data_IF_167119904086
#
_entry.id   IF_167119904086
#
_cell.length_a   1.000
_cell.length_b   1.000
_cell.length_c   1.000
_cell.angle_alpha   90.00
_cell.angle_beta   90.00
_cell.angle_gamma   90.00
#
_symmetry.space_group_name_H-M   'P 1'
#
loop_
_entity.id
_entity.type
_entity.pdbx_description
1 polymer ?
#
# COMPACT_ATOMS: atom_id res chain seq x y z
N UNK A 1 30.56 -19.19 14.63
CA UNK A 1 28.97 -19.40 14.45
C UNK A 1 29.02 -19.93 12.91
N UNK A 2 28.67 -20.59 12.05
CA UNK A 2 29.09 -20.77 10.52
C UNK A 2 27.11 -19.98 9.91
N UNK A 3 27.57 -19.39 8.95
CA UNK A 3 26.42 -18.39 8.48
C UNK A 3 26.09 -19.79 6.95
N UNK A 4 25.00 -19.88 7.15
CA UNK A 4 24.50 -20.96 5.95
C UNK A 4 24.20 -20.03 5.16
N UNK A 5 24.76 -20.02 3.69
CA UNK A 5 24.22 -19.14 2.55
C UNK A 5 24.18 -20.25 1.76
N UNK A 6 22.65 -19.47 0.73
CA UNK A 6 22.48 -20.56 -0.18
C UNK A 6 22.71 -19.62 -1.37
N UNK A 7 23.60 -20.22 -2.62
CA UNK A 7 23.64 -19.29 -3.76
C UNK A 7 22.54 -19.22 -4.47
N UNK A 8 21.65 -18.09 -5.12
CA UNK A 8 20.69 -18.53 -6.11
C UNK A 8 21.25 -17.70 -7.17
N UNK A 9 20.27 -17.55 -8.44
CA UNK A 9 20.01 -16.66 -9.45
C UNK A 9 19.09 -15.13 -8.95
N UNK A 10 18.86 -14.29 -8.44
CA UNK A 10 17.93 -14.08 -7.77
C UNK A 10 17.12 -13.23 -8.43
N UNK A 11 17.97 -12.17 -9.33
CA UNK A 11 17.43 -10.84 -10.28
C UNK A 11 16.44 -11.21 -11.58
N UNK A 12 15.54 -10.74 -11.44
CA UNK A 12 14.58 -10.95 -12.63
C UNK A 12 14.95 -10.58 -14.10
N UNK A 13 16.33 -9.60 -13.96
CA UNK A 13 16.53 -8.92 -15.31
C UNK A 13 17.90 -8.62 -15.32
N UNK A 14 18.40 -9.45 -14.86
CA UNK A 14 20.42 -9.99 -14.88
C UNK A 14 20.32 -11.12 -14.05
N UNK A 15 21.40 -12.54 -14.98
CA UNK A 15 21.35 -13.20 -13.86
C UNK A 15 22.55 -12.74 -12.52
N UNK A 16 22.47 -12.26 -12.20
CA UNK A 16 22.82 -11.58 -10.77
C UNK A 16 23.01 -12.51 -9.46
N UNK A 17 24.25 -13.09 -9.14
CA UNK A 17 24.07 -13.99 -8.10
C UNK A 17 23.59 -13.46 -7.14
N UNK A 18 22.22 -13.96 -6.21
CA UNK A 18 22.00 -13.84 -4.91
C UNK A 18 22.84 -15.30 -3.95
N UNK A 19 22.80 -14.31 -2.82
CA UNK A 19 23.12 -15.02 -1.38
C UNK A 19 21.91 -14.84 -0.58
N UNK A 20 21.21 -16.31 -0.75
CA UNK A 20 20.23 -16.61 0.63
C UNK A 20 20.74 -17.11 1.97
N UNK A 21 20.80 -15.78 2.86
CA UNK A 21 20.85 -15.81 4.21
C UNK A 21 20.01 -16.01 5.27
N UNK A 22 20.67 -17.53 5.59
CA UNK A 22 19.18 -18.18 6.32
C UNK A 22 18.64 -17.60 7.69
N UNK A 23 19.37 -16.28 8.41
CA UNK A 23 19.44 -15.74 9.63
C UNK A 23 18.39 -14.61 9.43
N UNK A 24 18.87 -14.25 8.39
CA UNK A 24 17.94 -12.59 7.79
C UNK A 24 17.36 -13.38 6.63
N UNK A 25 16.14 -14.65 6.30
CA UNK A 25 15.89 -15.40 5.58
C UNK A 25 15.56 -14.24 3.86
N UNK A 26 16.71 -13.87 3.51
CA UNK A 26 16.92 -12.85 2.61
C UNK A 26 17.73 -13.38 1.54
N UNK A 27 17.46 -12.11 0.37
CA UNK A 27 18.60 -12.65 -0.61
C UNK A 27 19.50 -11.56 -0.55
N UNK A 28 20.80 -11.49 -0.38
CA UNK A 28 21.99 -10.55 -0.91
C UNK A 28 22.79 -10.82 -1.89
N UNK A 29 22.98 -9.57 -3.13
CA UNK A 29 23.46 -9.81 -4.33
C UNK A 29 25.04 -9.20 -3.86
N UNK A 30 26.05 -9.64 -4.72
CA UNK A 30 27.50 -9.49 -4.73
C UNK A 30 27.55 -8.24 -5.38
N UNK A 31 28.20 -7.29 -5.18
CA UNK A 31 28.63 -6.01 -5.98
C UNK A 31 29.77 -6.48 -6.94
N UNK A 32 30.16 -7.75 -6.80
CA UNK A 32 31.52 -8.21 -8.10
C UNK A 32 31.14 -8.91 -8.88
N UNK A 33 30.04 -8.79 -9.73
CA UNK A 33 29.56 -9.33 -11.09
C UNK A 33 29.38 -8.49 -12.39
N UNK A 34 29.76 -8.71 -13.47
CA UNK A 34 30.05 -8.78 -14.80
C UNK A 34 28.02 -9.70 -15.55
N UNK A 35 27.44 -8.31 -15.05
CA UNK A 35 25.92 -9.01 -14.95
C UNK A 35 25.50 -9.03 -16.25
N UNK A 36 25.27 -10.44 -17.11
CA UNK A 36 24.13 -10.42 -18.45
C UNK A 36 23.05 -10.11 -18.08
N UNK A 37 22.17 -9.50 -18.88
CA UNK A 37 20.64 -9.55 -19.15
C UNK A 37 19.98 -10.25 -19.45
N UNK A 38 19.02 -10.73 -18.60
CA UNK A 38 17.98 -11.93 -19.41
C UNK A 38 17.40 -11.32 -20.63
N UNK A 39 17.11 -12.57 -21.81
CA UNK A 39 16.02 -12.33 -22.88
C UNK A 39 14.84 -13.07 -22.43
N UNK A 40 13.90 -12.75 -22.79
CA UNK A 40 12.47 -13.84 -23.09
C UNK A 40 12.69 -15.02 -23.17
N UNK A 41 13.84 -15.41 -24.66
CA UNK A 41 14.27 -16.75 -25.12
C UNK A 41 15.01 -17.30 -23.81
N UNK A 42 16.07 -16.76 -23.10
CA UNK A 42 16.74 -17.11 -22.44
C UNK A 42 16.20 -17.10 -21.26
N UNK A 43 14.80 -17.26 -20.74
CA UNK A 43 13.73 -17.39 -19.70
C UNK A 43 12.97 -18.51 -20.07
N UNK A 44 12.42 -18.50 -21.18
CA UNK A 44 12.04 -19.69 -21.91
C UNK A 44 12.37 -20.87 -21.43
N UNK A 45 13.71 -21.30 -22.36
CA UNK A 45 15.00 -22.32 -22.00
C UNK A 45 14.91 -22.06 -20.97
N UNK A 46 14.90 -21.51 -19.44
CA UNK A 46 15.04 -21.86 -18.27
C UNK A 46 13.98 -22.79 -17.83
N UNK A 47 13.07 -22.00 -18.03
CA UNK A 47 11.34 -22.36 -18.03
C UNK A 47 11.37 -23.93 -18.41
N UNK A 48 11.80 -24.59 -19.60
CA UNK A 48 11.78 -25.40 -19.98
C UNK A 48 12.67 -26.68 -19.53
N UNK A 49 13.89 -26.14 -18.83
CA UNK A 49 14.38 -27.28 -18.01
C UNK A 49 14.18 -27.43 -16.53
N UNK A 50 13.54 -26.52 -16.16
CA UNK A 50 12.32 -26.51 -14.79
C UNK A 50 11.28 -27.87 -14.69
N UNK A 51 10.85 -28.05 -15.73
CA UNK A 51 9.74 -29.35 -16.12
C UNK A 51 10.15 -30.34 -15.48
N UNK A 52 11.67 -30.36 -15.12
CA UNK A 52 11.81 -31.52 -14.37
C UNK A 52 12.14 -31.41 -12.88
N UNK A 53 11.59 -30.47 -12.42
CA UNK A 53 11.13 -30.53 -11.12
C UNK A 53 12.57 -29.83 -10.39
N UNK A 54 13.44 -29.07 -10.96
CA UNK A 54 14.66 -28.28 -10.30
C UNK A 54 14.31 -26.89 -10.42
N UNK A 55 15.27 -26.27 -9.78
CA UNK A 55 15.10 -24.25 -9.90
C UNK A 55 16.50 -24.35 -10.90
N UNK A 56 15.72 -23.43 -12.08
CA UNK A 56 17.51 -23.37 -13.01
C UNK A 56 17.57 -21.93 -13.54
N UNK A 57 18.73 -21.08 -12.95
CA UNK A 57 18.58 -19.46 -12.99
C UNK A 57 17.61 -18.80 -12.07
N UNK A 58 17.46 -19.54 -10.86
CA UNK A 58 16.18 -18.83 -10.10
C UNK A 58 14.49 -18.93 -10.91
N UNK A 59 14.24 -19.58 -11.98
CA UNK A 59 13.69 -19.81 -12.46
C UNK A 59 12.92 -21.21 -11.79
N UNK A 60 11.04 -21.01 -11.29
CA UNK A 60 11.03 -21.76 -10.63
C UNK A 60 9.52 -22.87 -11.42
N UNK A 61 9.54 -22.66 -12.77
CA UNK A 61 8.57 -23.22 -13.51
C UNK A 61 7.96 -22.16 -14.69
N UNK A 62 7.02 -22.47 -15.49
CA UNK A 62 5.91 -22.03 -16.38
C UNK A 62 5.31 -20.87 -15.46
N UNK A 63 4.69 -19.83 -15.90
CA UNK A 63 3.86 -19.12 -15.33
C UNK A 63 2.39 -19.30 -16.41
N UNK A 64 1.43 -18.84 -15.50
CA UNK A 64 0.39 -18.88 -16.17
C UNK A 64 0.15 -17.67 -17.54
N UNK A 65 0.98 -16.65 -17.06
CA UNK A 65 1.44 -15.35 -18.16
C UNK A 65 1.65 -15.68 -19.59
N UNK A 66 2.39 -16.78 -19.70
CA UNK A 66 2.85 -17.08 -20.42
C UNK A 66 2.21 -18.27 -21.09
N UNK A 67 1.20 -19.08 -20.92
CA UNK A 67 0.10 -19.43 -21.55
C UNK A 67 -1.28 -18.57 -21.99
N UNK A 68 -1.29 -17.57 -21.25
CA UNK A 68 -2.32 -16.68 -21.61
C UNK A 68 -1.96 -15.43 -22.27
N UNK A 69 -0.70 -15.13 -22.70
CA UNK A 69 0.20 -14.29 -23.26
C UNK A 69 0.80 -14.33 -24.24
N UNK A 70 0.68 -14.58 -25.50
CA UNK A 70 1.86 -15.65 -26.29
C UNK A 70 2.77 -14.52 -27.08
N UNK A 71 2.59 -13.37 -26.46
CA UNK A 71 3.58 -12.10 -27.17
C UNK A 71 3.64 -11.87 -25.52
N UNK A 72 3.87 -11.79 -24.62
CA UNK A 72 4.30 -11.08 -23.67
C UNK A 72 5.77 -11.80 -22.97
N UNK A 73 6.44 -10.46 -23.07
CA UNK A 73 7.89 -10.77 -22.41
C UNK A 73 8.25 -11.19 -21.20
N UNK A 74 8.66 -12.17 -20.23
CA UNK A 74 8.56 -12.86 -19.12
C UNK A 74 9.50 -11.75 -18.41
N UNK A 75 10.66 -11.40 -19.32
CA UNK A 75 11.89 -10.83 -18.63
C UNK A 75 11.51 -9.16 -18.59
N UNK A 76 11.12 -7.99 -19.57
CA UNK A 76 10.77 -6.77 -20.17
C UNK A 76 9.71 -6.64 -19.92
N UNK A 77 8.72 -7.15 -19.80
CA UNK A 77 7.17 -7.14 -19.89
C UNK A 77 6.24 -6.47 -18.45
N UNK A 78 7.37 -6.89 -17.33
CA UNK A 78 7.15 -6.75 -16.23
C UNK A 78 7.62 -5.07 -16.29
N UNK A 79 7.10 -4.02 -15.01
CA UNK A 79 7.48 -3.15 -15.01
C UNK A 79 8.80 -3.07 -13.96
N UNK A 80 9.85 -2.41 -14.02
CA UNK A 80 10.86 -2.28 -12.62
C UNK A 80 10.10 -1.56 -11.58
N UNK A 81 9.85 -2.65 -10.64
CA UNK A 81 9.29 -2.29 -9.18
C UNK A 81 9.94 -1.10 -8.55
N UNK A 82 10.60 -0.33 -8.72
CA UNK A 82 11.24 1.20 -8.24
C UNK A 82 10.55 1.61 -6.79
N UNK A 83 9.03 1.88 -6.80
CA UNK A 83 8.47 2.34 -5.82
C UNK A 83 8.72 1.14 -4.78
N UNK A 84 8.33 -0.27 -5.08
CA UNK A 84 8.01 -1.09 -3.99
C UNK A 84 9.54 -1.80 -3.58
N UNK A 85 9.86 -2.18 -4.76
CA UNK A 85 11.39 -2.96 -4.68
C UNK A 85 12.56 -2.43 -4.47
N UNK A 86 12.54 -0.83 -4.80
CA UNK A 86 13.92 -0.37 -4.33
C UNK A 86 13.61 0.78 -3.58
N UNK A 87 12.79 1.65 -3.55
CA UNK A 87 11.76 2.59 -2.63
C UNK A 87 11.42 1.90 -0.93
N UNK A 88 10.71 1.29 -1.30
CA UNK A 88 10.09 0.78 0.16
C UNK A 88 10.99 -0.30 0.84
N UNK A 89 12.00 -0.85 -0.53
CA UNK A 89 13.05 -1.79 0.46
C UNK A 89 13.85 -0.61 1.13
N UNK A 90 14.26 0.25 0.58
CA UNK A 90 15.56 1.10 1.05
C UNK A 90 14.69 1.35 2.44
N UNK A 91 13.32 2.15 2.67
CA UNK A 91 12.96 2.52 3.60
C UNK A 91 13.04 1.43 4.83
N UNK A 92 12.62 0.34 4.57
CA UNK A 92 12.40 -0.48 5.54
C UNK A 92 13.82 -1.64 5.54
N UNK A 93 14.79 -1.05 5.00
CA UNK A 93 16.46 -1.15 5.82
C UNK A 93 17.14 -0.54 6.86
N UNK A 94 16.23 0.91 6.46
CA UNK A 94 16.19 1.65 7.61
C UNK A 94 16.16 1.09 8.74
N UNK A 95 16.55 0.74 10.07
CA UNK A 95 15.82 0.18 11.07
C UNK A 95 14.71 1.18 11.67
N UNK A 96 13.39 1.08 11.52
CA UNK A 96 12.45 1.09 12.21
C UNK A 96 12.44 -0.08 13.44
N UNK A 97 12.79 -0.11 14.34
CA UNK A 97 12.77 -0.29 15.50
C UNK A 97 11.09 -0.33 16.02
N UNK A 98 10.94 -1.28 16.25
CA UNK A 98 9.63 -1.25 16.77
C UNK A 98 8.25 -1.39 16.34
N UNK A 99 7.27 -2.37 16.77
CA UNK A 99 5.40 -2.17 15.81
C UNK A 99 5.76 -3.10 14.41
N UNK A 100 5.77 -4.14 14.15
CA UNK A 100 4.50 -5.11 14.22
C UNK A 100 5.33 -6.39 14.13
N UNK A 101 5.05 -7.21 14.83
CA UNK A 101 5.36 -8.76 15.02
C UNK A 101 4.62 -9.12 13.48
N UNK A 102 5.45 -9.39 12.23
CA UNK A 102 4.96 -9.55 10.74
C UNK A 102 6.12 -10.07 10.16
N UNK A 103 6.00 -11.12 9.67
CA UNK A 103 7.00 -12.12 8.85
C UNK A 103 7.36 -11.40 7.09
N UNK A 104 6.77 -10.40 6.80
CA UNK A 104 7.66 -9.68 5.49
C UNK A 104 8.75 -9.13 5.29
N UNK A 105 9.54 -9.74 4.99
CA UNK A 105 11.15 -9.54 4.67
C UNK A 105 11.15 -8.55 3.86
N UNK A 106 11.95 -6.95 3.46
CA UNK A 106 12.22 -6.30 2.53
C UNK A 106 13.32 -7.09 1.79
N UNK A 107 12.92 -7.51 0.70
CA UNK A 107 13.79 -7.78 -0.35
C UNK A 107 14.38 -6.70 -1.44
N UNK A 108 15.34 -5.41 -1.04
CA UNK A 108 16.19 -4.80 -1.36
C UNK A 108 17.52 -4.83 -0.97
N UNK A 109 17.77 -5.77 -1.22
CA UNK A 109 19.54 -5.95 -1.57
C UNK A 109 20.52 -4.54 -1.72
N UNK A 110 21.99 -4.59 -1.33
CA UNK A 110 22.59 -3.44 -1.31
C UNK A 110 22.65 -3.13 -3.05
N UNK A 111 22.96 -1.94 -2.79
CA UNK A 111 22.97 -1.49 -4.16
C UNK A 111 24.16 -1.31 -5.16
N UNK A 112 24.33 -2.39 -5.84
CA UNK A 112 25.03 -1.44 -6.89
C UNK A 112 25.16 -2.57 -8.22
N UNK A 113 23.32 -1.85 -8.68
CA UNK A 113 23.04 -3.15 -9.82
C UNK A 113 23.68 -2.56 -11.01
N UNK A 114 24.01 -3.57 -11.45
CA UNK A 114 24.94 -3.12 -13.13
C UNK A 114 23.91 -3.04 -14.18
N UNK A 115 23.18 -3.56 -14.10
CA UNK A 115 21.69 -3.46 -15.21
C UNK A 115 21.00 -2.03 -15.11
N UNK A 116 21.12 -1.33 -14.05
CA UNK A 116 21.02 0.18 -13.95
C UNK A 116 21.49 0.96 -14.75
N UNK A 117 22.43 0.85 -15.13
CA UNK A 117 23.32 1.96 -15.88
C UNK A 117 22.85 2.07 -17.03
N UNK A 118 22.51 2.89 -17.26
CA UNK A 118 22.66 3.66 -19.06
C UNK A 118 20.96 3.67 -18.94
N UNK A 119 20.08 3.40 -18.06
CA UNK A 119 18.60 2.89 -18.25
C UNK A 119 18.19 4.54 -17.02
N UNK A 120 19.05 4.59 -15.76
CA UNK A 120 19.08 6.08 -15.29
C UNK A 120 19.80 6.98 -15.46
N UNK A 121 19.37 8.02 -15.14
CA UNK A 121 20.83 9.18 -15.48
C UNK A 121 21.76 8.97 -14.15
N UNK A 122 22.73 8.98 -14.86
CA UNK A 122 24.14 8.77 -13.66
C UNK A 122 23.54 9.82 -12.25
N UNK A 123 23.16 11.06 -12.52
CA UNK A 123 22.76 12.22 -11.48
C UNK A 123 22.00 11.21 -10.07
N UNK A 124 21.47 10.62 -10.77
CA UNK A 124 19.90 9.44 -9.90
C UNK A 124 20.61 8.60 -9.39
N UNK A 125 21.59 7.57 -9.87
CA UNK A 125 22.57 6.55 -9.48
C UNK A 125 23.44 7.63 -8.83
N UNK A 126 24.48 8.13 -8.49
CA UNK A 126 25.18 9.14 -7.93
C UNK A 126 24.26 9.28 -6.79
N UNK A 127 23.33 10.30 -6.61
CA UNK A 127 22.40 10.64 -5.28
C UNK A 127 22.25 9.64 -4.38
N UNK A 128 22.13 8.30 -5.27
CA UNK A 128 21.62 6.93 -4.55
C UNK A 128 23.06 5.97 -3.69
N UNK A 129 23.81 6.66 -4.54
CA UNK A 129 25.21 5.64 -3.86
C UNK A 129 25.34 6.41 -2.95
N UNK A 130 25.13 7.92 -2.73
CA UNK A 130 25.37 8.59 -1.78
C UNK A 130 24.79 8.77 -0.39
N UNK A 131 23.51 8.44 -0.57
CA UNK A 131 22.68 8.35 0.77
C UNK A 131 22.71 6.64 1.06
N UNK A 132 23.28 5.93 0.44
CA UNK A 132 23.73 4.45 1.13
C UNK A 132 25.32 4.49 1.76
N UNK A 133 26.37 5.18 1.49
CA UNK A 133 27.88 5.12 1.55
C UNK A 133 27.86 5.84 2.74
N UNK A 134 26.34 6.68 3.31
CA UNK A 134 27.01 6.88 4.71
C UNK A 134 26.23 6.46 5.87
N UNK A 135 25.73 5.32 5.63
CA UNK A 135 25.55 3.72 6.64
C UNK A 135 26.65 3.19 7.02
N UNK A 136 27.47 3.94 5.90
CA UNK A 136 28.62 3.22 6.22
C UNK A 136 29.91 3.74 6.31
N UNK A 137 29.95 4.88 6.77
CA UNK A 137 31.16 5.24 7.35
C UNK A 137 31.01 7.29 7.87
N UNK A 138 31.39 7.11 9.31
CA UNK A 138 31.55 8.29 9.93
C UNK A 138 32.74 9.49 9.52
N UNK A 139 32.09 10.49 8.48
CA UNK A 139 32.59 11.65 8.72
C UNK A 139 32.05 12.86 8.35
N UNK A 140 31.93 13.79 8.82
CA UNK A 140 31.68 14.66 9.39
C UNK A 140 30.66 15.87 8.50
N UNK A 141 29.48 16.01 8.53
CA UNK A 141 28.67 17.83 7.76
C UNK A 141 28.45 18.51 9.17
N UNK A 142 27.98 19.77 7.89
CA UNK A 142 28.01 20.95 8.84
C UNK A 142 26.31 20.51 9.31
N UNK A 143 26.39 21.62 10.62
CA UNK A 143 25.66 21.63 11.89
C UNK A 143 24.42 21.45 11.29
N UNK A 144 24.03 22.14 10.12
CA UNK A 144 22.51 22.95 9.50
C UNK A 144 22.17 21.02 9.14
N UNK A 145 23.14 20.58 8.75
CA UNK A 145 22.73 19.19 7.65
C UNK A 145 22.13 17.72 9.27
N UNK A 146 23.12 18.24 9.87
CA UNK A 146 23.22 17.29 11.12
C UNK A 146 21.74 17.43 11.89
N UNK A 147 21.69 18.82 12.15
CA UNK A 147 20.28 18.94 12.82
C UNK A 147 18.91 18.76 11.89
N UNK A 148 19.39 18.86 10.25
CA UNK A 148 18.06 18.22 9.39
C UNK A 148 17.75 16.61 9.72
N UNK A 149 18.61 16.23 9.87
CA UNK A 149 18.64 14.53 10.08
C UNK A 149 18.33 14.13 11.25
N UNK A 150 18.45 14.63 12.04
CA UNK A 150 18.22 14.63 13.49
C UNK A 150 16.88 14.88 14.14
N UNK A 151 16.57 15.80 13.12
CA UNK A 151 14.88 16.44 13.31
C UNK A 151 13.91 15.26 12.14
N UNK A 152 14.59 14.82 11.42
CA UNK A 152 14.07 14.02 10.06
C UNK A 152 12.83 13.08 11.22
N UNK A 153 13.32 12.34 12.39
CA UNK A 153 12.73 11.31 13.23
C UNK A 153 12.21 11.85 14.67
N UNK A 154 12.34 13.30 14.49
CA UNK A 154 11.62 13.34 16.25
C UNK A 154 10.30 13.44 16.35
N UNK A 155 10.07 12.74 17.50
CA UNK A 155 8.35 12.44 17.61
C UNK A 155 7.49 13.63 17.42
N UNK A 156 8.08 15.09 17.05
CA UNK A 156 6.67 16.21 16.60
C UNK A 156 6.40 15.69 15.07
N UNK A 157 7.03 14.88 14.47
CA UNK A 157 6.59 15.01 12.89
C UNK A 157 5.73 13.61 12.44
N UNK A 158 5.58 12.82 13.18
CA UNK A 158 4.58 11.84 13.13
C UNK A 158 3.27 11.86 13.68
N UNK A 159 3.70 12.72 15.29
CA UNK A 159 2.56 12.56 16.08
C UNK A 159 1.46 13.48 15.59
N UNK A 160 2.30 14.32 14.44
CA UNK A 160 1.15 15.22 13.39
C UNK A 160 0.28 14.98 12.69
N UNK A 161 0.27 13.50 11.97
CA UNK A 161 -0.22 13.14 11.02
C UNK A 161 -1.46 11.63 11.64
N UNK A 162 -1.37 11.13 12.29
CA UNK A 162 -2.12 9.96 13.19
C UNK A 162 -1.93 10.05 14.44
N UNK A 163 -3.18 9.40 14.68
CA UNK A 163 -3.77 9.29 16.43
C UNK A 163 -4.32 7.92 16.49
N UNK A 164 -3.62 6.61 17.15
CA UNK A 164 -4.42 5.39 17.53
C UNK A 164 -5.31 5.81 18.21
N UNK A 165 -6.49 5.42 17.64
CA UNK A 165 -7.75 5.33 18.38
C UNK A 165 -8.36 4.02 19.22
N UNK A 166 -9.31 3.74 20.14
CA UNK A 166 -10.25 2.19 20.29
C UNK A 166 -9.85 1.21 19.37
N UNK A 167 -9.58 0.17 19.82
CA UNK A 167 -9.46 -1.14 19.36
C UNK A 167 -9.48 -1.39 17.63
N UNK A 168 -8.25 -1.31 16.59
CA UNK A 168 -8.40 -1.60 15.21
C UNK A 168 -8.47 -0.40 14.41
N UNK A 169 -8.79 0.75 15.30
CA UNK A 169 -8.93 2.10 14.53
C UNK A 169 -7.34 3.12 14.57
N UNK A 170 -7.27 3.67 13.49
CA UNK A 170 -6.18 4.91 13.55
C UNK A 170 -6.50 5.97 13.03
N UNK A 171 -6.61 7.10 13.47
CA UNK A 171 -6.92 8.28 13.44
C UNK A 171 -5.66 9.26 12.38
N UNK A 172 -5.92 9.55 11.32
CA UNK A 172 -5.25 10.61 10.38
C UNK A 172 -5.39 12.03 10.45
N UNK A 173 -4.61 13.01 10.63
CA UNK A 173 -4.46 14.17 10.27
C UNK A 173 -4.76 14.98 11.67
N UNK A 174 -4.84 16.47 11.87
CA UNK A 174 -5.24 17.02 13.08
C UNK A 174 -6.73 17.06 13.53
N UNK A 175 -7.26 16.81 14.67
CA UNK A 175 -8.23 16.92 15.05
C UNK A 175 -8.73 18.22 15.05
N UNK A 176 -10.30 18.45 14.95
CA UNK A 176 -10.82 19.45 15.31
C UNK A 176 -12.16 19.44 16.14
N UNK A 177 -12.17 20.34 17.15
CA UNK A 177 -12.89 19.86 18.23
C UNK A 177 -14.23 20.54 17.48
N UNK A 178 -15.77 19.87 17.57
CA UNK A 178 -16.92 20.44 16.87
C UNK A 178 -17.86 19.62 17.40
N UNK A 179 -18.80 20.49 17.66
CA UNK A 179 -20.20 20.19 18.96
C UNK A 179 -21.49 19.63 17.58
N UNK A 180 -21.57 18.70 18.00
CA UNK A 180 -22.60 17.71 17.73
C UNK A 180 -23.65 17.37 18.65
N UNK A 181 -25.15 18.03 17.60
CA UNK A 181 -26.48 17.85 18.27
C UNK A 181 -26.71 17.04 19.75
N UNK A 182 -26.05 15.95 19.00
CA UNK A 182 -26.78 14.49 19.62
C UNK A 182 -25.26 14.41 20.46
N UNK A 183 -24.09 14.53 20.49
CA UNK A 183 -22.98 14.56 21.48
C UNK A 183 -22.39 14.95 22.16
N UNK A 184 -23.07 16.60 21.82
CA UNK A 184 -22.17 17.14 22.34
C UNK A 184 -20.65 17.44 21.65
N UNK A 185 -19.60 18.51 22.82
CA UNK A 185 -18.29 18.86 22.24
C UNK A 185 -17.11 17.29 21.93
N UNK A 186 -17.00 17.41 20.82
CA UNK A 186 -16.45 15.98 19.85
C UNK A 186 -15.32 16.21 19.53
N UNK A 187 -14.11 15.43 19.34
CA UNK A 187 -13.39 15.24 18.20
C UNK A 187 -13.66 15.07 17.01
N UNK A 188 -13.14 15.44 15.69
CA UNK A 188 -13.41 15.14 14.26
C UNK A 188 -12.10 15.13 13.99
N UNK A 189 -12.27 14.08 12.73
CA UNK A 189 -11.22 13.73 12.14
C UNK A 189 -11.48 13.63 10.44
N UNK A 190 -10.65 13.75 9.61
CA UNK A 190 -11.29 13.62 8.00
C UNK A 190 -11.07 12.21 7.39
N UNK A 191 -10.15 11.39 8.32
CA UNK A 191 -10.28 10.02 7.74
C UNK A 191 -9.32 9.46 8.86
N UNK A 192 -9.79 8.08 8.58
CA UNK A 192 -9.41 7.06 9.43
C UNK A 192 -9.14 5.77 8.53
N UNK A 193 -8.35 4.49 9.48
CA UNK A 193 -8.56 3.17 9.41
C UNK A 193 -9.22 2.42 10.30
N UNK A 194 -10.10 1.43 9.38
CA UNK A 194 -10.70 0.44 10.65
C UNK A 194 -10.61 -0.57 10.17
N UNK A 195 -10.21 -1.73 10.91
CA UNK A 195 -9.97 -3.02 10.50
C UNK A 195 -9.28 -3.00 9.43
N UNK A 196 -8.18 -2.21 8.89
CA UNK A 196 -7.29 -2.45 8.07
C UNK A 196 -8.11 -1.28 7.09
N UNK A 197 -9.34 -1.62 6.61
CA UNK A 197 -9.99 -0.53 6.11
C UNK A 197 -10.11 1.00 6.16
N UNK A 198 -9.80 1.86 4.59
CA UNK A 198 -9.57 3.09 4.41
C UNK A 198 -11.05 3.83 4.26
N UNK A 199 -11.12 4.70 5.42
CA UNK A 199 -12.25 5.40 5.55
C UNK A 199 -12.04 6.67 5.49
N UNK A 200 -12.48 8.15 4.86
CA UNK A 200 -12.75 9.45 4.50
C UNK A 200 -13.94 10.17 4.71
N UNK A 201 -13.81 11.05 5.32
CA UNK A 201 -15.03 11.85 5.27
C UNK A 201 -15.25 13.33 3.72
N UNK A 202 -16.37 13.42 3.63
CA UNK A 202 -16.50 14.44 2.46
C UNK A 202 -15.78 15.57 2.45
N UNK A 203 -15.04 16.25 3.72
CA UNK A 203 -14.18 17.58 4.01
C UNK A 203 -12.71 16.85 3.80
N UNK A 204 -12.57 15.65 3.44
CA UNK A 204 -11.23 15.64 2.62
C UNK A 204 -10.85 15.34 1.55
N UNK A 205 -10.08 16.60 0.96
CA UNK A 205 -9.98 16.97 -0.20
C UNK A 205 -8.88 16.23 -1.25
N UNK A 206 -8.28 15.36 -0.46
CA UNK A 206 -6.89 14.92 -0.85
C UNK A 206 -6.93 13.59 -1.81
N UNK A 207 -8.13 13.07 -1.58
CA UNK A 207 -8.88 11.88 -2.06
C UNK A 207 -8.59 11.92 -3.95
N UNK A 208 -8.06 11.47 -4.32
CA UNK A 208 -8.10 11.82 -5.73
C UNK A 208 -8.32 10.40 -6.76
N UNK A 209 -8.51 9.35 -6.31
CA UNK A 209 -8.83 7.75 -6.92
C UNK A 209 -10.33 7.24 -6.56
N UNK A 210 -10.05 6.80 -5.32
CA UNK A 210 -11.29 6.40 -4.77
C UNK A 210 -12.21 7.25 -3.63
N UNK A 211 -13.29 7.00 -3.42
CA UNK A 211 -14.20 7.84 -2.89
C UNK A 211 -14.42 6.66 -1.75
N UNK A 212 -13.63 6.89 -0.82
CA UNK A 212 -14.19 6.17 0.29
C UNK A 212 -15.25 6.82 1.27
N UNK A 213 -16.18 7.92 1.14
CA UNK A 213 -16.76 8.33 1.82
C UNK A 213 -18.03 7.67 2.29
N UNK A 214 -18.88 6.82 1.66
CA UNK A 214 -19.80 5.76 1.00
C UNK A 214 -19.29 4.22 2.14
N UNK A 215 -20.91 4.18 2.44
CA UNK A 215 -21.05 2.91 3.56
C UNK A 215 -22.15 1.90 3.33
N UNK A 216 -22.29 0.89 3.79
CA UNK A 216 -23.26 0.11 4.22
C UNK A 216 -23.13 0.11 5.75
N UNK A 217 -24.54 0.04 6.24
CA UNK A 217 -24.63 -0.29 7.68
C UNK A 217 -25.13 -1.70 7.57
N UNK A 218 -24.89 -2.47 8.84
CA UNK A 218 -25.46 -3.56 9.32
C UNK A 218 -27.14 -3.60 9.10
N UNK A 219 -27.65 -2.91 9.13
CA UNK A 219 -29.25 -2.62 8.89
C UNK A 219 -29.72 -2.51 7.36
N UNK A 220 -28.37 -2.77 6.12
CA UNK A 220 -28.81 -2.67 5.17
C UNK A 220 -28.93 -0.96 4.51
N UNK A 221 -29.30 -0.08 5.77
CA UNK A 221 -29.11 1.33 4.70
C UNK A 221 -27.69 1.45 3.94
N UNK A 222 -27.63 2.75 3.35
CA UNK A 222 -26.22 3.30 2.60
C UNK A 222 -25.95 4.87 3.14
N UNK A 223 -25.04 4.92 3.37
CA UNK A 223 -24.38 6.47 4.27
C UNK A 223 -23.28 6.85 3.79
N UNK A 224 -23.08 8.37 3.50
CA UNK A 224 -22.10 9.22 3.27
C UNK A 224 -21.54 9.61 4.33
N UNK A 225 -19.94 9.50 4.97
CA UNK A 225 -19.57 9.96 6.14
C UNK A 225 -19.04 11.55 6.31
N UNK A 226 -19.94 12.22 6.46
CA UNK A 226 -20.08 13.56 7.01
C UNK A 226 -18.71 14.26 7.70
N UNK A 227 -18.40 13.28 8.85
CA UNK A 227 -17.55 13.72 9.88
C UNK A 227 -17.26 12.45 10.39
N UNK A 228 -15.96 11.94 10.69
CA UNK A 228 -15.39 10.88 11.38
C UNK A 228 -15.18 11.64 13.16
N UNK A 229 -15.85 10.97 14.01
CA UNK A 229 -16.24 11.69 15.23
C UNK A 229 -15.38 10.31 16.06
N UNK A 230 -14.81 11.26 17.22
CA UNK A 230 -13.96 10.57 18.23
C UNK A 230 -14.29 11.53 19.64
N UNK A 231 -15.07 10.51 20.32
CA UNK A 231 -15.43 10.80 21.47
C UNK A 231 -15.82 9.64 22.99
N UNK A 232 -15.85 9.72 24.10
CA UNK A 232 -15.19 8.47 24.98
C UNK A 232 -14.62 7.72 24.82
N UNK A 233 -14.13 7.33 24.16
CA UNK A 233 -12.74 6.49 23.60
C UNK A 233 -13.49 5.34 22.66
N UNK A 234 -14.49 6.31 21.73
CA UNK A 234 -15.06 5.42 20.87
C UNK A 234 -14.94 6.15 19.50
N UNK A 235 -15.22 5.29 18.33
CA UNK A 235 -15.26 6.01 17.21
C UNK A 235 -16.52 5.85 16.34
N UNK A 236 -17.01 7.14 16.11
CA UNK A 236 -18.68 6.98 15.13
C UNK A 236 -18.57 7.85 14.02
N UNK A 237 -19.41 7.30 13.16
CA UNK A 237 -18.95 8.12 11.92
C UNK A 237 -20.64 9.02 12.12
N UNK A 238 -20.66 10.20 11.74
CA UNK A 238 -21.47 11.01 11.36
C UNK A 238 -21.89 10.96 9.80
N UNK A 239 -23.51 10.63 9.72
CA UNK A 239 -23.83 10.08 8.19
C UNK A 239 -25.12 10.69 7.53
N UNK A 240 -25.15 11.10 6.42
CA UNK A 240 -26.24 11.44 5.43
C UNK A 240 -26.68 10.09 5.08
N UNK A 241 -27.94 9.95 4.63
CA UNK A 241 -28.65 8.77 4.42
C UNK A 241 -28.61 8.35 2.93
N UNK A 242 -28.37 7.31 1.83
CA UNK A 242 -28.96 7.24 0.65
C UNK A 242 -30.32 6.86 0.61
N UNK A 243 -31.34 7.01 -0.21
CA UNK A 243 -32.89 6.28 -0.18
C UNK A 243 -32.73 5.76 -2.02
N UNK A 244 -32.41 4.38 -2.03
CA UNK A 244 -32.07 3.85 -3.38
C UNK A 244 -34.01 3.25 -3.99
N UNK A 245 -33.88 3.03 -4.77
CA UNK A 245 -35.18 2.70 -5.83
C UNK A 245 -35.16 0.98 -4.88
N UNK A 246 -36.51 0.46 -4.85
CA UNK A 246 -36.49 -0.39 -4.38
C UNK A 246 -36.78 -2.02 -5.40
N UNK A 247 -36.82 -1.54 -7.05
CA UNK A 247 -36.51 -2.39 -8.02
C UNK A 247 -34.95 -2.28 -8.18
N UNK A 248 -34.47 -3.63 -8.84
CA UNK A 248 -33.28 -4.25 -9.37
C UNK A 248 -32.81 -2.89 -11.14
N UNK A 249 -32.34 -2.33 -10.94
CA UNK A 249 -31.62 -1.16 -11.77
C UNK A 249 -31.32 -2.32 -13.08
N UNK A 250 -30.90 -3.41 -12.72
CA UNK A 250 -30.56 -4.10 -13.70
C UNK A 250 -30.81 -5.93 -13.55
N UNK A 251 -31.34 -6.68 -14.53
CA UNK A 251 -32.25 -7.67 -14.08
C UNK A 251 -31.08 -9.06 -13.34
N UNK A 252 -31.33 -9.42 -12.39
CA UNK A 252 -30.55 -10.54 -11.95
C UNK A 252 -29.20 -9.71 -11.21
N UNK A 253 -29.35 -8.32 -10.72
CA UNK A 253 -28.02 -7.75 -10.04
C UNK A 253 -28.08 -6.91 -9.09
N UNK A 254 -28.60 -7.71 -7.87
CA UNK A 254 -28.92 -7.68 -6.66
C UNK A 254 -27.84 -6.67 -5.76
N UNK A 255 -26.43 -6.25 -6.12
CA UNK A 255 -25.51 -5.89 -5.54
C UNK A 255 -25.68 -4.36 -6.17
N UNK A 256 -26.31 -4.03 -6.83
CA UNK A 256 -25.85 -2.86 -7.38
C UNK A 256 -27.57 -2.14 -7.40
N UNK A 257 -27.17 -0.60 -6.29
CA UNK A 257 -28.80 -0.11 -6.53
C UNK A 257 -28.58 1.04 -6.73
N UNK A 258 -29.67 1.93 -7.43
CA UNK A 258 -29.71 3.11 -8.08
C UNK A 258 -30.35 4.04 -6.94
N UNK A 259 -29.60 5.44 -6.84
CA UNK A 259 -29.60 5.90 -5.71
C UNK A 259 -31.34 6.89 -6.21
N UNK A 260 -31.95 7.13 -5.92
CA UNK A 260 -33.32 8.04 -5.65
C UNK A 260 -32.89 9.58 -5.22
N UNK A 261 -31.87 9.37 -3.82
CA UNK A 261 -31.74 10.85 -3.38
C UNK A 261 -30.96 10.40 -2.24
N UNK A 262 -30.31 11.72 -1.37
CA UNK A 262 -29.57 11.67 -0.48
C UNK A 262 -29.94 12.57 0.66
N UNK A 263 -29.90 12.27 1.57
CA UNK A 263 -30.94 13.17 2.74
C UNK A 263 -30.04 13.44 3.64
N UNK A 264 -29.50 15.15 3.04
CA UNK A 264 -28.65 15.79 4.14
C UNK A 264 -29.03 16.57 4.72
N UNK A 265 -30.29 16.94 5.09
CA UNK A 265 -31.14 17.92 6.60
C UNK A 265 -30.96 17.01 7.89
N UNK A 266 -31.19 15.41 7.57
CA UNK A 266 -31.57 14.63 8.89
C UNK A 266 -30.13 13.45 8.34
N UNK A 267 -29.55 13.77 9.19
CA UNK A 267 -28.14 13.28 9.35
C UNK A 267 -28.33 12.67 10.86
N UNK A 268 -27.44 11.67 11.12
CA UNK A 268 -27.28 11.04 12.36
C UNK A 268 -26.01 10.34 12.41
N UNK A 269 -25.93 9.95 13.67
CA UNK A 269 -24.47 9.45 14.10
C UNK A 269 -24.67 7.79 14.75
N UNK A 270 -23.64 6.98 14.26
CA UNK A 270 -23.57 5.34 14.22
C UNK A 270 -22.44 5.45 14.93
N UNK A 271 -22.04 4.55 15.71
CA UNK A 271 -20.52 3.45 16.02
C UNK A 271 -20.17 2.76 14.86
N UNK A 272 -18.82 3.51 14.14
CA UNK A 272 -17.65 3.01 13.15
C UNK A 272 -18.04 0.79 13.46
N UNK A 273 -18.61 0.46 14.42
CA UNK A 273 -18.44 -0.94 14.65
C UNK A 273 -20.05 -1.53 13.49
N UNK A 274 -20.84 -0.30 13.42
CA UNK A 274 -22.14 -0.92 12.65
C UNK A 274 -21.94 -0.77 11.16
N UNK A 275 -20.74 -0.33 11.16
CA UNK A 275 -20.52 -0.55 9.27
C UNK A 275 -20.19 -2.23 8.85
N UNK A 276 -20.65 -2.40 8.12
CA UNK A 276 -20.67 -4.36 7.38
C UNK A 276 -19.59 -3.79 5.99
N UNK A 277 -19.78 -2.78 4.84
CA UNK A 277 -18.95 -2.76 3.69
C UNK A 277 -19.00 -1.51 3.61
N UNK A 278 -17.66 -1.11 2.89
CA UNK A 278 -17.34 0.07 2.00
C UNK A 278 -17.90 -0.29 0.76
N UNK A 279 -18.60 1.16 0.15
CA UNK A 279 -19.14 1.03 -0.75
C UNK A 279 -18.70 2.03 -2.16
N UNK A 280 -19.18 1.57 -3.12
CA UNK A 280 -18.04 2.41 -4.55
C UNK A 280 -19.57 2.82 -4.93
N UNK A 281 -19.94 4.51 -4.76
CA UNK A 281 -20.42 5.46 -5.79
C UNK A 281 -20.14 5.53 -6.74
N UNK A 282 -20.85 5.28 -7.93
CA UNK A 282 -20.76 5.51 -9.39
C UNK A 282 -21.69 6.54 -9.94
N UNK A 283 -21.07 7.09 -10.40
CA UNK A 283 -22.06 8.79 -10.75
C UNK A 283 -21.86 8.16 -12.45
N UNK A 284 -22.98 7.87 -13.37
CA UNK A 284 -23.45 7.72 -14.37
C UNK A 284 -24.03 8.38 -15.09
N UNK A 285 -23.99 9.08 -16.55
CA UNK A 285 -24.75 10.60 -16.85
C UNK A 285 -25.42 11.18 -15.67
N UNK A 286 -27.03 11.21 -15.70
CA UNK A 286 -27.89 11.99 -14.33
C UNK A 286 -28.14 10.57 -13.95
N UNK A 287 -27.66 9.29 -13.46
CA UNK A 287 -27.52 8.83 -12.54
C UNK A 287 -26.52 8.35 -11.47
N UNK A 288 -27.01 7.83 -10.52
CA UNK A 288 -25.83 7.09 -9.02
C UNK A 288 -25.90 6.37 -9.07
N UNK A 289 -25.04 5.67 -8.52
CA UNK A 289 -25.40 3.91 -7.93
C UNK A 289 -24.39 3.65 -7.41
N UNK A 290 -25.28 2.59 -6.06
CA UNK A 290 -24.26 2.51 -5.13
C UNK A 290 -24.06 0.57 -5.33
N UNK A 291 -22.74 0.91 -5.66
CA UNK A 291 -22.33 -0.92 -5.76
C UNK A 291 -21.79 -1.36 -4.21
N UNK A 292 -21.96 -2.43 -3.57
CA UNK A 292 -21.77 -3.20 -2.44
C UNK A 292 -20.54 -4.19 -3.66
N UNK A 293 -19.49 -4.29 -2.66
CA UNK A 293 -17.92 -4.93 -2.97
C UNK A 293 -18.53 -6.27 -2.81
N UNK A 294 -18.44 -7.53 -3.37
CA UNK A 294 -18.31 -8.52 -3.28
C UNK A 294 -16.96 -9.61 -2.47
N UNK A 295 -16.14 -8.32 -2.39
CA UNK A 295 -14.84 -8.25 -1.65
C UNK A 295 -14.75 -7.37 -1.07
N UNK A 296 -13.74 -7.52 0.53
CA UNK A 296 -13.75 -6.06 1.39
C UNK A 296 -11.71 -6.26 1.42
N UNK A 297 -11.57 -7.17 0.27
CA UNK A 297 -9.88 -7.49 0.77
C UNK A 297 -9.39 -5.35 -0.67
N UNK A 298 -8.63 -4.68 0.44
CA UNK A 298 -8.57 -3.51 -0.28
C UNK A 298 -6.89 -3.41 -0.51
N UNK A 299 -6.41 -4.25 -1.79
CA UNK A 299 -4.99 -3.56 -2.49
C UNK A 299 -4.33 -2.74 -1.90
N UNK A 300 -3.48 -2.33 -0.49
CA UNK A 300 -3.24 -0.65 -0.76
C UNK A 300 -1.76 -0.83 -1.42
#
# INVERSE_FOLDING_TARGET
MWITVKVINGCSWCYQRGLYILLVRGIRYVNEQNSIHRTNASHVKDVKITEGGTIENGVKGRSSLMELLPYFDMVWSFSFEYMHGLLLGVTNQLPRSGIIEGSAKPKASELNLPCLNGILPDRALNHFALLVKRNTNKFGSPEEVNNYCMNLFSHKRLSTYYKDGPKDITYFGRSVLVKIKEMGECLTYKKCTYKSTIYHSIKYSRAKKTDDTVVQLRSGEFGRIIDIVHTNNQCYLHLSLFHTFPTEPFSGVSYIQRVMFEETKNTFTTPITNVDNKIILLNVKNARYLCTLPNNTEIQ
#
